data_IF_343262318650
#
_entry.id   IF_343262318650
#
_cell.length_a   1.000
_cell.length_b   1.000
_cell.length_c   1.000
_cell.angle_alpha   90.00
_cell.angle_beta   90.00
_cell.angle_gamma   90.00
#
_symmetry.space_group_name_H-M   'P 1'
#
loop_
_entity.id
_entity.type
_entity.pdbx_description
1 polymer ?
#
# COMPACT_ATOMS: atom_id res chain seq x y z
N UNK A 1 39.03 -78.31 -56.54
CA UNK A 1 39.08 -77.60 -54.69
C UNK A 1 39.24 -76.33 -55.46
N UNK A 2 37.85 -75.50 -54.82
CA UNK A 2 37.83 -74.79 -55.20
C UNK A 2 36.96 -74.07 -54.17
N UNK A 3 37.60 -72.67 -53.55
CA UNK A 3 36.77 -72.28 -52.51
C UNK A 3 36.24 -70.74 -53.17
N UNK A 4 34.61 -70.66 -52.47
CA UNK A 4 33.53 -69.65 -53.02
C UNK A 4 34.11 -68.71 -51.76
N UNK A 5 34.10 -67.10 -52.40
CA UNK A 5 33.89 -65.77 -51.26
C UNK A 5 32.64 -65.51 -51.09
N UNK A 6 32.62 -65.38 -49.63
CA UNK A 6 31.50 -65.05 -48.78
C UNK A 6 31.03 -63.64 -49.08
N UNK A 7 29.95 -63.39 -49.70
CA UNK A 7 29.28 -61.88 -49.91
C UNK A 7 28.54 -61.24 -48.15
N UNK A 8 29.51 -60.77 -47.92
CA UNK A 8 28.98 -59.82 -46.78
C UNK A 8 28.10 -58.81 -46.78
N UNK A 9 26.82 -58.33 -46.49
CA UNK A 9 26.30 -57.42 -46.39
C UNK A 9 26.05 -56.45 -45.09
N UNK A 10 26.52 -55.38 -45.54
CA UNK A 10 26.50 -54.24 -44.50
C UNK A 10 25.31 -53.68 -44.85
N UNK A 11 24.33 -53.47 -43.53
CA UNK A 11 23.03 -52.79 -43.44
C UNK A 11 23.71 -52.03 -42.25
N UNK A 12 23.61 -50.59 -43.55
CA UNK A 12 23.84 -49.56 -42.64
C UNK A 12 22.42 -48.95 -41.92
N UNK A 13 22.12 -48.85 -41.11
CA UNK A 13 21.36 -48.91 -39.97
C UNK A 13 21.16 -47.10 -39.87
N UNK A 14 20.80 -46.08 -40.83
CA UNK A 14 20.78 -44.77 -39.94
C UNK A 14 19.89 -44.51 -39.07
N UNK A 15 20.73 -44.05 -37.99
CA UNK A 15 19.58 -43.68 -36.66
C UNK A 15 19.57 -42.19 -36.96
N UNK A 16 18.35 -42.08 -37.48
CA UNK A 16 17.72 -40.89 -37.31
C UNK A 16 17.23 -39.87 -36.38
N UNK A 17 18.07 -39.03 -35.30
CA UNK A 17 18.12 -38.52 -34.06
C UNK A 17 17.00 -37.80 -34.55
N UNK A 18 16.20 -38.27 -34.61
CA UNK A 18 14.90 -37.05 -34.04
C UNK A 18 15.23 -35.90 -32.81
N UNK A 19 16.21 -34.85 -33.02
CA UNK A 19 15.91 -33.64 -32.50
C UNK A 19 14.41 -33.36 -31.78
N UNK A 20 13.46 -33.78 -30.49
CA UNK A 20 12.96 -33.89 -29.88
C UNK A 20 12.96 -32.08 -29.47
N UNK A 21 13.96 -30.89 -29.92
CA UNK A 21 13.69 -29.76 -29.43
C UNK A 21 11.84 -29.65 -28.33
N UNK A 22 12.49 -30.58 -27.17
CA UNK A 22 11.42 -29.73 -26.33
C UNK A 22 11.27 -28.08 -25.84
N UNK A 23 10.19 -27.76 -26.35
CA UNK A 23 9.93 -26.00 -26.20
C UNK A 23 9.52 -26.12 -24.73
N UNK A 24 10.49 -25.43 -23.71
CA UNK A 24 9.94 -25.85 -22.07
C UNK A 24 9.30 -24.09 -22.14
N UNK A 25 8.29 -24.76 -22.03
CA UNK A 25 7.17 -23.08 -21.54
C UNK A 25 7.87 -22.88 -19.92
N UNK A 26 8.78 -21.56 -20.49
CA UNK A 26 9.00 -21.18 -19.28
C UNK A 26 8.41 -20.67 -18.30
N UNK A 27 8.83 -21.58 -17.19
CA UNK A 27 7.76 -21.72 -16.05
C UNK A 27 7.73 -19.90 -15.44
N UNK A 28 6.34 -19.87 -15.69
CA UNK A 28 5.79 -18.45 -15.35
C UNK A 28 6.55 -18.13 -13.66
N UNK A 29 6.52 -16.72 -13.42
CA UNK A 29 7.52 -16.72 -12.21
C UNK A 29 6.30 -16.65 -10.90
N UNK A 30 6.30 -17.03 -9.55
CA UNK A 30 5.65 -17.19 -8.68
C UNK A 30 6.30 -15.93 -7.64
N UNK A 31 5.75 -14.70 -7.86
CA UNK A 31 5.65 -13.55 -7.19
C UNK A 31 4.93 -13.28 -5.84
N UNK A 32 5.46 -12.49 -4.53
CA UNK A 32 5.12 -12.45 -3.62
C UNK A 32 4.34 -10.81 -3.63
N UNK A 33 2.83 -10.83 -3.64
CA UNK A 33 2.27 -9.47 -3.49
C UNK A 33 1.47 -8.98 -2.40
N UNK A 34 2.52 -8.17 -1.39
CA UNK A 34 1.69 -7.37 -0.03
C UNK A 34 0.94 -6.40 -0.26
N UNK A 35 -0.46 -6.81 0.40
CA UNK A 35 -1.36 -5.79 0.72
C UNK A 35 -1.22 -5.88 2.11
N UNK A 36 -2.34 -4.32 2.46
CA UNK A 36 -2.99 -4.49 3.73
C UNK A 36 -4.61 -4.09 3.78
N UNK A 37 -5.42 -4.85 4.91
CA UNK A 37 -6.91 -4.59 5.21
C UNK A 37 -6.97 -3.31 5.59
N UNK A 38 -7.46 -2.58 4.26
CA UNK A 38 -7.72 -1.39 4.05
C UNK A 38 -8.48 -1.04 3.07
N UNK A 39 -9.74 -0.22 3.22
CA UNK A 39 -9.81 0.31 1.55
C UNK A 39 -8.86 1.44 0.81
N UNK A 40 -7.88 1.67 1.39
CA UNK A 40 -6.59 2.20 0.48
C UNK A 40 -6.43 1.35 -0.37
N UNK A 41 -6.53 0.20 -0.44
CA UNK A 41 -6.51 -0.81 -1.29
C UNK A 41 -7.19 -1.79 -1.91
N UNK A 42 -8.55 -1.24 -1.76
CA UNK A 42 -9.62 -1.46 -2.77
C UNK A 42 -9.40 -1.76 -4.01
N UNK A 43 -8.47 -1.28 -4.79
CA UNK A 43 -8.46 -1.06 -6.12
C UNK A 43 -8.27 -2.53 -6.40
N UNK A 44 -6.80 -3.15 -5.33
CA UNK A 44 -6.39 -4.45 -5.76
C UNK A 44 -7.51 -5.61 -5.24
N UNK A 45 -7.83 -5.63 -4.31
CA UNK A 45 -9.30 -6.65 -3.64
C UNK A 45 -10.18 -6.38 -5.06
N UNK A 46 -10.61 -5.57 -5.32
CA UNK A 46 -11.73 -5.27 -6.65
C UNK A 46 -10.61 -6.52 -7.67
N UNK A 47 -9.84 -6.21 -8.20
CA UNK A 47 -9.18 -6.64 -9.35
C UNK A 47 -9.34 -8.42 -9.12
N UNK A 48 -9.00 -8.79 -7.91
CA UNK A 48 -9.07 -9.77 -7.59
C UNK A 48 -10.36 -10.67 -7.48
N UNK A 49 -11.45 -10.15 -6.98
CA UNK A 49 -12.66 -10.07 -6.83
C UNK A 49 -13.65 -10.30 -8.11
N UNK A 50 -13.54 -9.51 -9.19
CA UNK A 50 -13.83 -9.26 -10.43
C UNK A 50 -13.40 -9.63 -11.04
N UNK A 51 -12.25 -10.69 -11.19
CA UNK A 51 -11.41 -11.88 -11.89
C UNK A 51 -11.66 -11.77 -13.22
N UNK A 52 -12.06 -12.46 -14.29
CA UNK A 52 -12.14 -12.54 -15.43
C UNK A 52 -13.44 -11.71 -15.69
N UNK A 53 -14.11 -11.32 -15.46
CA UNK A 53 -15.09 -9.99 -15.55
C UNK A 53 -14.70 -8.61 -15.99
N UNK A 54 -12.95 -8.48 -15.11
CA UNK A 54 -11.86 -7.88 -15.68
C UNK A 54 -11.22 -8.23 -17.63
N UNK A 55 -11.72 -9.05 -17.73
CA UNK A 55 -11.29 -9.72 -19.46
C UNK A 55 -10.75 -8.42 -20.65
N UNK A 56 -12.01 -7.57 -20.48
CA UNK A 56 -12.12 -6.62 -21.53
C UNK A 56 -11.43 -5.39 -21.08
N UNK A 57 -9.97 -5.30 -19.87
CA UNK A 57 -9.35 -4.67 -19.42
C UNK A 57 -8.04 -4.93 -20.67
N UNK A 58 -8.04 -6.44 -20.35
CA UNK A 58 -6.76 -6.75 -21.25
C UNK A 58 -5.72 -7.52 -20.49
N UNK A 59 -5.67 -6.95 -19.10
CA UNK A 59 -5.02 -7.76 -17.94
C UNK A 59 -6.02 -7.55 -16.47
N UNK A 60 -5.85 -8.93 -16.10
CA UNK A 60 -6.92 -9.11 -15.05
C UNK A 60 -6.05 -9.78 -14.03
N UNK A 61 -6.63 -10.57 -12.97
CA UNK A 61 -6.20 -11.81 -11.91
C UNK A 61 -7.26 -12.76 -12.22
N UNK A 62 -6.93 -14.11 -11.98
CA UNK A 62 -7.80 -15.07 -12.08
C UNK A 62 -7.48 -16.20 -10.65
N UNK A 63 -8.90 -16.42 -10.26
CA UNK A 63 -8.12 -17.01 -8.85
C UNK A 63 -7.68 -18.57 -9.17
N UNK A 64 -6.70 -18.93 -8.59
CA UNK A 64 -6.54 -20.59 -8.09
C UNK A 64 -6.43 -21.14 -7.07
N UNK A 65 -6.54 -20.11 -5.74
CA UNK A 65 -6.95 -20.25 -4.58
C UNK A 65 -7.42 -18.80 -4.19
N UNK A 66 -8.54 -18.67 -3.68
CA UNK A 66 -9.53 -17.60 -3.65
C UNK A 66 -8.69 -16.85 -2.37
N UNK A 67 -8.61 -15.59 -2.44
CA UNK A 67 -7.85 -14.52 -1.87
C UNK A 67 -6.37 -15.13 -1.24
N UNK A 68 -5.96 -16.11 -1.23
CA UNK A 68 -4.61 -16.78 -1.14
C UNK A 68 -3.63 -16.86 -2.95
N UNK A 69 -3.91 -17.26 -3.94
CA UNK A 69 -3.17 -17.22 -5.11
C UNK A 69 -3.68 -16.84 -6.30
N UNK A 70 -3.51 -16.31 -7.44
CA UNK A 70 -3.97 -15.79 -8.57
C UNK A 70 -2.64 -15.93 -9.27
N UNK A 71 -3.44 -16.05 -10.95
CA UNK A 71 -2.53 -15.68 -11.86
C UNK A 71 -2.72 -14.54 -12.63
N UNK A 72 -1.53 -14.03 -12.97
CA UNK A 72 -1.67 -12.26 -13.69
C UNK A 72 -2.17 -12.56 -14.84
N UNK A 73 -3.30 -12.58 -15.85
CA UNK A 73 -3.29 -12.73 -16.72
C UNK A 73 -3.20 -11.85 -18.08
N UNK A 74 -3.12 -11.71 -18.92
CA UNK A 74 -2.49 -11.12 -20.03
C UNK A 74 -3.10 -11.60 -21.81
N UNK A 75 -3.97 -10.69 -22.23
CA UNK A 75 -4.62 -11.32 -23.02
C UNK A 75 -5.19 -13.03 -23.01
N UNK A 76 -5.68 -13.38 -22.16
CA UNK A 76 -5.94 -14.59 -21.56
C UNK A 76 -4.99 -15.79 -21.65
N UNK A 77 -3.57 -15.24 -21.74
CA UNK A 77 -2.69 -16.35 -20.91
C UNK A 77 -1.71 -15.54 -19.32
N UNK A 78 -1.46 -16.55 -18.82
CA UNK A 78 -1.62 -16.64 -17.92
C UNK A 78 0.40 -16.05 -17.72
N UNK A 79 1.05 -15.01 -17.34
CA UNK A 79 2.03 -14.56 -17.15
C UNK A 79 2.76 -14.00 -15.65
N UNK A 80 2.34 -14.26 -14.56
CA UNK A 80 2.87 -14.79 -13.71
C UNK A 80 1.55 -15.29 -12.42
N UNK A 81 2.15 -16.11 -11.65
CA UNK A 81 1.44 -16.17 -10.41
C UNK A 81 1.89 -15.75 -9.07
N UNK A 82 0.83 -14.75 -8.35
CA UNK A 82 0.72 -13.88 -7.41
C UNK A 82 0.39 -14.65 -6.15
N UNK A 83 1.10 -14.98 -5.11
CA UNK A 83 0.71 -15.42 -3.62
C UNK A 83 0.65 -14.29 -2.97
N UNK A 84 -0.41 -14.13 -2.50
CA UNK A 84 -0.92 -12.61 -1.82
C UNK A 84 -0.57 -12.47 -0.21
N UNK A 85 0.04 -11.93 0.31
CA UNK A 85 0.36 -11.97 1.90
C UNK A 85 -0.10 -10.44 2.22
N UNK A 86 -1.15 -10.68 3.25
CA UNK A 86 -1.65 -9.94 4.11
C UNK A 86 -0.71 -9.30 5.29
N UNK A 87 -0.56 -8.08 5.07
CA UNK A 87 0.08 -7.25 5.97
C UNK A 87 -0.02 -6.76 7.34
N UNK A 88 0.55 -6.24 8.34
CA UNK A 88 -0.48 -5.31 9.26
C UNK A 88 0.04 -3.84 9.12
N UNK A 89 0.91 -3.70 8.17
CA UNK A 89 1.08 -2.12 8.22
C UNK A 89 2.14 -1.86 7.25
N UNK A 90 2.46 -0.64 6.74
CA UNK A 90 3.30 -0.44 6.05
C UNK A 90 4.76 -0.24 6.27
N UNK A 91 4.97 -0.45 7.97
CA UNK A 91 6.45 -0.91 8.55
C UNK A 91 6.77 -1.87 8.43
N UNK A 92 5.76 -3.07 8.40
CA UNK A 92 5.65 -4.23 7.93
C UNK A 92 6.19 -4.55 6.86
N UNK A 93 5.50 -4.35 5.86
CA UNK A 93 5.38 -4.09 4.24
C UNK A 93 7.64 -3.64 3.79
N UNK A 94 7.76 -2.83 4.34
CA UNK A 94 8.88 -2.01 3.84
C UNK A 94 10.04 -3.12 4.38
N UNK A 95 9.87 -3.75 5.85
CA UNK A 95 10.35 -5.14 6.81
C UNK A 95 10.62 -6.43 5.64
N UNK A 96 9.18 -6.73 4.80
CA UNK A 96 9.41 -8.14 4.35
C UNK A 96 9.84 -7.47 2.84
N UNK A 97 9.77 -6.69 2.44
CA UNK A 97 11.33 -6.01 1.13
C UNK A 97 12.31 -6.14 1.73
N UNK A 98 12.99 -5.60 2.47
CA UNK A 98 14.39 -5.76 3.15
C UNK A 98 14.67 -7.02 3.03
N UNK A 99 13.69 -8.01 3.56
CA UNK A 99 13.83 -9.75 3.78
C UNK A 99 13.77 -10.35 2.53
N UNK A 100 13.31 -9.81 1.41
CA UNK A 100 13.61 -10.17 0.51
C UNK A 100 11.96 -11.13 0.67
N UNK A 101 11.17 -11.20 0.74
CA UNK A 101 9.89 -11.86 1.39
C UNK A 101 8.11 -11.35 0.74
N UNK A 102 8.88 -9.82 -0.29
CA UNK A 102 7.90 -9.36 -0.78
C UNK A 102 8.84 -8.77 -2.76
N UNK A 103 7.96 -9.26 -3.06
CA UNK A 103 8.65 -8.66 -4.60
C UNK A 103 7.63 -7.32 -5.00
N UNK A 104 6.48 -7.27 -5.07
CA UNK A 104 5.48 -6.31 -5.27
C UNK A 104 4.26 -6.15 -4.26
N UNK A 105 4.21 -4.65 -3.78
CA UNK A 105 3.25 -4.51 -2.74
C UNK A 105 2.72 -3.28 -2.63
N UNK A 106 1.37 -2.89 -1.60
CA UNK A 106 0.80 -1.61 -1.96
C UNK A 106 1.41 -1.43 -0.48
N UNK A 107 1.21 -0.21 -0.16
CA UNK A 107 1.99 0.71 1.43
C UNK A 107 1.65 2.23 1.61
N UNK A 108 1.47 2.26 2.80
CA UNK A 108 1.86 3.97 2.58
C UNK A 108 3.25 4.87 1.90
N UNK A 109 3.49 5.89 1.18
CA UNK A 109 4.25 6.18 0.29
C UNK A 109 5.67 6.62 1.61
N UNK A 110 5.33 7.17 2.95
CA UNK A 110 5.87 7.64 3.99
C UNK A 110 6.87 6.44 4.53
N UNK A 111 5.74 5.03 4.08
CA UNK A 111 6.68 3.71 5.24
C UNK A 111 7.76 3.51 4.03
N UNK A 112 7.10 3.60 2.27
CA UNK A 112 8.12 2.65 1.30
C UNK A 112 9.66 4.15 1.47
N UNK A 113 9.47 5.28 2.07
CA UNK A 113 10.05 6.35 1.44
C UNK A 113 11.03 5.89 2.45
N UNK A 114 10.42 5.40 3.98
CA UNK A 114 11.77 5.03 5.44
C UNK A 114 11.90 3.97 4.89
N UNK A 115 12.16 2.74 4.34
CA UNK A 115 12.46 1.52 3.66
C UNK A 115 13.42 1.83 3.07
N UNK A 116 13.41 2.45 1.72
CA UNK A 116 14.55 2.92 1.26
C UNK A 116 15.25 3.75 1.36
N UNK A 117 15.03 4.76 2.25
CA UNK A 117 15.90 5.46 3.02
C UNK A 117 17.07 4.52 3.91
N UNK A 118 16.29 3.80 4.74
CA UNK A 118 17.38 2.24 5.41
C UNK A 118 17.83 1.54 4.47
N UNK A 119 17.73 1.65 3.15
CA UNK A 119 18.55 0.61 2.48
C UNK A 119 18.04 -0.25 1.05
N UNK A 120 16.46 -0.34 1.48
CA UNK A 120 15.94 -1.19 1.47
C UNK A 120 15.96 -1.20 -0.44
N UNK A 121 16.06 -2.14 -1.14
CA UNK A 121 16.10 -2.28 -2.66
C UNK A 121 14.48 -1.91 -3.24
N UNK A 122 14.33 -1.12 -3.13
CA UNK A 122 12.70 -1.24 -3.96
C UNK A 122 12.39 0.42 -4.51
N UNK A 123 11.52 0.57 -5.61
CA UNK A 123 11.33 1.38 -6.42
C UNK A 123 9.53 1.57 -5.83
N UNK A 124 9.06 2.98 -5.92
CA UNK A 124 7.85 3.23 -6.50
C UNK A 124 7.51 3.58 -7.83
N UNK A 125 6.45 2.25 -7.87
CA UNK A 125 5.91 2.39 -9.06
C UNK A 125 4.43 3.25 -9.97
N UNK A 126 3.76 3.22 -8.97
CA UNK A 126 2.71 4.22 -9.51
C UNK A 126 1.76 4.88 -7.86
N UNK A 127 1.28 5.93 -8.08
CA UNK A 127 0.31 5.92 -6.96
C UNK A 127 -0.81 5.02 -6.87
N UNK A 128 -1.51 5.03 -5.76
CA UNK A 128 -2.88 4.11 -5.40
C UNK A 128 -4.14 5.33 -4.92
N UNK A 129 -3.79 6.08 -4.13
CA UNK A 129 -4.95 7.15 -3.51
C UNK A 129 -4.24 8.45 -2.58
N UNK A 130 -5.07 9.30 -2.34
CA UNK A 130 -4.99 10.09 -1.41
C UNK A 130 -5.62 10.32 -0.74
N UNK A 131 -5.73 11.19 0.96
CA UNK A 131 -6.05 11.64 1.81
C UNK A 131 -7.05 10.10 2.31
N UNK A 132 -8.38 10.04 3.06
CA UNK A 132 -8.95 8.91 3.87
C UNK A 132 -8.55 8.92 5.17
N UNK A 133 -8.14 9.83 5.94
CA UNK A 133 -7.31 9.45 7.42
C UNK A 133 -8.01 10.40 8.56
N UNK A 134 -8.29 9.63 9.22
CA UNK A 134 -9.18 10.19 10.40
C UNK A 134 -8.86 11.12 12.16
N UNK A 135 -8.99 11.69 12.64
CA UNK A 135 -9.13 11.51 13.99
C UNK A 135 -10.28 11.37 14.56
N UNK A 136 -10.25 10.11 15.21
CA UNK A 136 -11.31 9.83 16.28
C UNK A 136 -11.49 9.77 17.61
N UNK A 137 -12.26 10.35 18.77
CA UNK A 137 -12.63 10.20 19.49
C UNK A 137 -13.39 9.39 19.87
N UNK A 138 -13.60 8.91 21.53
CA UNK A 138 -15.04 8.13 21.82
C UNK A 138 -16.31 8.72 21.46
N UNK A 139 -17.56 8.20 21.25
CA UNK A 139 -18.97 8.76 20.69
C UNK A 139 -19.05 9.64 21.92
N UNK A 140 -18.79 9.64 23.27
CA UNK A 140 -19.60 10.16 24.10
C UNK A 140 -18.22 11.33 24.30
N UNK A 141 -17.24 11.56 23.69
CA UNK A 141 -16.50 13.22 23.95
C UNK A 141 -16.67 14.55 24.08
N UNK A 142 -16.75 15.15 24.50
CA UNK A 142 -16.71 16.69 24.59
C UNK A 142 -16.44 17.22 23.32
N UNK A 143 -15.27 16.37 22.68
CA UNK A 143 -14.45 16.94 21.74
C UNK A 143 -15.34 17.21 20.10
N UNK A 144 -15.46 18.24 19.52
CA UNK A 144 -15.71 18.24 18.32
C UNK A 144 -15.19 18.42 16.47
N UNK A 145 -14.23 19.01 17.23
CA UNK A 145 -13.49 19.46 15.72
C UNK A 145 -11.71 19.70 16.67
N UNK A 146 -10.67 20.17 15.59
CA UNK A 146 -9.42 20.31 15.82
C UNK A 146 -9.49 21.18 17.28
N UNK A 147 -9.90 22.92 16.74
CA UNK A 147 -9.68 23.60 17.43
C UNK A 147 -10.14 23.15 19.06
N UNK A 148 -11.35 22.54 19.48
CA UNK A 148 -11.49 21.62 21.02
C UNK A 148 -10.66 21.02 21.07
N UNK A 149 -10.16 19.97 20.45
CA UNK A 149 -9.02 19.05 21.00
C UNK A 149 -7.86 20.02 21.23
N UNK A 150 -7.25 21.19 20.35
CA UNK A 150 -5.88 21.53 20.97
C UNK A 150 -6.09 22.16 22.15
N UNK A 151 -7.42 22.69 22.25
CA UNK A 151 -7.72 23.60 23.77
C UNK A 151 -7.99 22.39 25.27
N UNK A 152 -8.14 21.42 24.64
CA UNK A 152 -7.97 19.96 25.09
C UNK A 152 -6.77 19.73 25.69
N UNK A 153 -6.09 19.46 24.48
CA UNK A 153 -4.64 19.23 24.83
C UNK A 153 -3.96 20.23 25.82
N UNK A 154 -3.97 21.90 25.12
CA UNK A 154 -3.13 22.70 26.13
C UNK A 154 -3.59 22.64 27.72
N UNK A 155 -4.86 22.06 27.99
CA UNK A 155 -5.34 22.25 28.97
C UNK A 155 -5.11 21.31 30.21
N UNK A 156 -4.46 20.25 29.59
CA UNK A 156 -4.68 18.65 29.76
C UNK A 156 -3.67 18.47 31.23
N UNK A 157 -3.69 18.14 32.52
CA UNK A 157 -3.21 17.49 33.15
C UNK A 157 -1.85 16.63 33.10
N UNK A 158 -2.15 16.02 32.07
CA UNK A 158 -0.96 14.60 31.41
C UNK A 158 -0.93 14.66 30.23
N UNK A 159 -0.71 14.28 29.30
CA UNK A 159 -0.12 14.23 27.81
C UNK A 159 -1.42 13.24 27.48
N UNK A 160 -1.99 13.73 26.74
CA UNK A 160 -3.13 13.26 25.81
C UNK A 160 -3.05 12.22 25.20
N UNK A 161 -3.12 11.13 25.18
CA UNK A 161 -2.94 9.69 24.45
C UNK A 161 -3.89 9.29 22.69
N UNK A 162 -3.19 9.38 22.05
CA UNK A 162 -3.21 9.39 20.42
C UNK A 162 -2.89 8.36 19.85
N UNK A 163 -3.88 6.96 19.69
CA UNK A 163 -3.14 5.77 19.05
C UNK A 163 -2.71 5.84 17.78
N UNK A 164 -1.77 5.16 17.28
CA UNK A 164 -1.68 4.89 15.73
C UNK A 164 -1.34 3.42 15.81
N UNK A 165 -1.45 3.07 14.60
CA UNK A 165 -1.16 1.82 13.77
C UNK A 165 0.18 1.48 13.22
N UNK A 166 1.28 2.38 13.11
CA UNK A 166 2.49 2.20 12.69
C UNK A 166 3.48 3.36 12.57
N UNK A 167 4.84 3.52 12.93
CA UNK A 167 5.29 4.44 13.30
C UNK A 167 5.61 5.42 11.98
N UNK A 168 5.27 4.55 10.62
CA UNK A 168 5.83 5.70 9.45
C UNK A 168 4.62 5.24 8.40
N UNK A 169 3.43 5.42 9.35
CA UNK A 169 1.75 5.83 8.65
C UNK A 169 1.93 6.92 8.08
N UNK A 170 0.94 7.57 6.86
CA UNK A 170 0.74 8.83 6.37
C UNK A 170 0.23 9.56 7.56
N UNK A 171 -1.18 8.98 8.28
CA UNK A 171 -1.93 9.55 9.39
C UNK A 171 -1.11 10.09 10.43
N UNK A 172 -0.11 8.80 11.00
CA UNK A 172 0.73 9.39 12.23
C UNK A 172 1.66 11.07 11.87
N UNK A 173 2.26 10.50 10.70
CA UNK A 173 3.10 12.08 10.41
C UNK A 173 2.52 12.83 9.97
N UNK A 174 0.94 13.07 9.27
CA UNK A 174 0.31 14.45 9.40
C UNK A 174 -0.16 14.57 10.60
N UNK A 175 -0.84 13.80 11.58
CA UNK A 175 -0.99 14.55 12.98
C UNK A 175 -0.36 14.91 13.89
N UNK A 176 1.18 14.48 13.51
CA UNK A 176 2.27 14.82 13.91
C UNK A 176 3.11 16.37 13.63
N UNK A 177 2.50 16.54 12.02
CA UNK A 177 3.45 17.77 11.74
C UNK A 177 2.10 18.64 11.95
N UNK A 178 0.94 18.21 12.08
CA UNK A 178 0.12 19.37 12.04
C UNK A 178 -0.24 20.09 13.55
N UNK A 179 0.46 19.18 14.81
CA UNK A 179 0.02 19.11 16.36
C UNK A 179 1.40 20.15 16.37
N UNK A 180 2.95 19.91 16.04
CA UNK A 180 3.91 20.72 15.94
C UNK A 180 3.71 21.89 15.60
N UNK A 181 3.36 22.59 14.30
CA UNK A 181 2.73 23.05 13.43
C UNK A 181 1.61 24.33 14.25
N UNK A 182 1.07 23.83 15.28
CA UNK A 182 -0.28 24.25 15.85
C UNK A 182 0.75 24.51 17.67
N UNK A 183 2.05 24.15 17.52
CA UNK A 183 2.92 24.84 18.97
C UNK A 183 2.92 23.68 20.01
N UNK A 184 2.10 22.32 19.82
CA UNK A 184 1.92 21.09 20.66
C UNK A 184 3.51 20.22 20.93
N UNK A 185 3.77 20.22 22.12
CA UNK A 185 4.68 19.03 22.31
C UNK A 185 4.21 17.88 21.83
N UNK A 186 4.59 17.31 21.31
CA UNK A 186 4.73 15.60 21.15
C UNK A 186 5.44 14.84 21.87
N UNK A 187 5.51 13.61 22.41
CA UNK A 187 6.23 13.30 23.11
C UNK A 187 5.48 11.59 22.16
N UNK A 188 6.51 10.24 22.34
CA UNK A 188 6.14 8.94 21.93
C UNK A 188 6.70 8.27 23.37
N UNK A 189 7.66 8.97 24.16
CA UNK A 189 7.93 8.54 25.49
C UNK A 189 7.15 8.33 26.41
N UNK A 190 6.15 7.19 27.16
CA UNK A 190 5.31 7.72 27.99
C UNK A 190 5.56 8.28 29.13
N UNK A 191 6.65 7.98 29.51
CA UNK A 191 7.53 8.98 30.93
C UNK A 191 7.51 10.25 30.83
N UNK A 192 7.60 11.32 29.48
CA UNK A 192 7.28 12.46 29.30
C UNK A 192 5.84 12.60 29.75
N UNK A 193 6.31 13.58 31.21
CA UNK A 193 4.67 14.40 31.22
C UNK A 193 5.15 15.59 30.70
N UNK A 194 5.89 16.10 30.49
CA UNK A 194 5.85 17.88 29.94
C UNK A 194 5.75 17.47 28.56
N UNK A 195 5.37 16.86 27.88
CA UNK A 195 4.59 16.95 26.62
C UNK A 195 3.04 17.09 26.71
N UNK A 196 2.04 17.67 25.77
CA UNK A 196 0.93 17.68 25.66
C UNK A 196 -0.20 16.66 24.92
N UNK A 197 0.90 15.76 24.34
CA UNK A 197 0.34 14.50 23.29
C UNK A 197 0.97 13.62 23.24
N UNK A 198 0.81 12.07 24.21
CA UNK A 198 1.60 11.07 23.66
C UNK A 198 0.73 10.16 22.44
N UNK A 199 1.54 10.46 21.47
CA UNK A 199 1.52 8.94 20.32
C UNK A 199 1.92 7.88 20.81
N UNK A 200 0.79 7.13 21.13
CA UNK A 200 1.24 5.10 21.47
C UNK A 200 1.22 4.48 20.06
N UNK A 201 2.04 3.96 19.76
CA UNK A 201 2.08 3.06 18.79
C UNK A 201 1.28 1.15 19.25
N UNK A 202 0.28 1.01 18.84
CA UNK A 202 -1.05 -0.01 19.06
C UNK A 202 -0.34 -1.07 17.65
N UNK A 203 1.17 -0.74 17.44
CA UNK A 203 1.57 -2.10 16.15
C UNK A 203 0.64 -2.15 14.78
N UNK A 204 -0.19 -2.35 14.70
CA UNK A 204 -1.59 -3.06 13.70
C UNK A 204 -2.86 -1.88 13.73
N UNK A 205 -3.22 -1.97 12.87
CA UNK A 205 -4.66 -1.12 12.92
C UNK A 205 -6.09 -1.99 13.04
N UNK A 206 -5.62 -3.31 13.49
CA UNK A 206 -6.78 -4.44 14.34
C UNK A 206 -7.04 -3.47 15.36
N UNK A 207 -5.75 -2.94 16.23
CA UNK A 207 -6.13 -2.97 17.13
C UNK A 207 -6.74 -1.50 17.73
N UNK A 208 -6.48 -0.69 16.75
CA UNK A 208 -6.97 0.73 16.67
C UNK A 208 -8.33 1.04 17.58
N UNK A 209 -9.72 0.28 16.77
CA UNK A 209 -11.04 0.47 17.61
C UNK A 209 -10.96 -0.37 18.86
N UNK A 210 -10.31 -1.71 19.01
CA UNK A 210 -10.29 -1.73 20.73
C UNK A 210 -9.64 -1.10 21.66
N UNK A 211 -8.37 -0.07 21.07
CA UNK A 211 -7.76 0.57 22.06
C UNK A 211 -8.66 1.60 22.25
N UNK A 212 -9.53 2.11 21.94
CA UNK A 212 -10.47 3.44 21.32
C UNK A 212 -11.40 2.70 22.51
N UNK A 213 -11.97 1.81 22.12
CA UNK A 213 -13.36 1.20 22.89
C UNK A 213 -13.09 1.09 24.70
N UNK A 214 -11.78 0.59 24.56
CA UNK A 214 -10.98 -0.02 26.28
C UNK A 214 -11.07 1.71 27.24
N UNK A 215 -10.70 2.68 26.51
CA UNK A 215 -10.04 3.97 26.58
C UNK A 215 -8.54 3.83 27.02
N UNK A 216 -8.32 2.47 26.57
CA UNK A 216 -6.49 2.55 26.75
C UNK A 216 -5.92 3.29 25.51
N UNK A 217 -6.12 4.70 24.88
CA UNK A 217 -5.95 5.73 24.21
C UNK A 217 -7.25 6.79 24.30
N UNK A 218 -7.09 7.84 24.44
CA UNK A 218 -8.26 9.16 24.00
C UNK A 218 -8.42 9.52 23.91
N UNK A 219 -7.85 8.98 21.80
CA UNK A 219 -8.09 9.22 20.16
C UNK A 219 -7.75 8.41 19.57
N UNK A 220 -7.34 7.85 18.41
CA UNK A 220 -7.02 7.03 17.45
C UNK A 220 -6.34 8.21 16.10
N UNK A 221 -5.74 7.71 15.06
CA UNK A 221 -5.47 8.44 13.75
C UNK A 221 -5.40 7.33 13.11
N UNK A 222 -5.94 7.16 12.00
CA UNK A 222 -5.75 6.65 11.45
C UNK A 222 -6.22 6.08 9.75
N UNK A 223 -5.89 5.55 8.90
CA UNK A 223 -6.55 5.08 7.73
C UNK A 223 -8.20 4.50 7.73
N UNK A 224 -8.43 5.34 6.58
CA UNK A 224 -10.04 4.63 6.09
C UNK A 224 -9.85 3.30 6.15
N UNK A 225 -11.21 2.19 6.46
CA UNK A 225 -11.87 2.32 6.92
C UNK A 225 -12.12 2.46 8.88
N UNK A 226 -11.14 2.79 9.31
CA UNK A 226 -11.08 2.45 10.36
C UNK A 226 -12.16 3.16 11.59
N UNK A 227 -11.48 4.85 10.96
CA UNK A 227 -12.35 5.56 11.36
C UNK A 227 -14.03 6.08 11.34
N UNK A 228 -14.06 5.07 9.74
CA UNK A 228 -15.76 4.61 9.82
C UNK A 228 -16.50 3.58 10.44
N UNK A 229 -15.43 2.65 10.46
CA UNK A 229 -15.70 1.60 11.48
C UNK A 229 -16.18 1.90 12.69
N UNK A 230 -15.54 2.86 13.24
CA UNK A 230 -15.42 3.05 14.81
C UNK A 230 -16.70 3.94 15.18
N UNK A 231 -17.17 4.82 14.04
CA UNK A 231 -18.77 5.60 13.81
C UNK A 231 -19.51 4.40 13.29
N UNK A 232 -19.75 3.35 12.73
CA UNK A 232 -20.87 2.37 12.42
C UNK A 232 -20.89 1.31 13.75
N UNK A 233 -19.53 1.40 14.83
CA UNK A 233 -20.09 0.98 15.89
C UNK A 233 -20.34 1.08 16.86
N UNK A 234 -20.46 2.99 16.63
CA UNK A 234 -20.98 3.37 18.07
C UNK A 234 -19.95 3.64 18.73
N UNK A 235 -18.62 3.04 18.57
CA UNK A 235 -17.73 3.42 19.89
C UNK A 235 -16.97 4.95 19.30
N UNK A 236 -17.14 5.43 18.24
CA UNK A 236 -16.13 6.90 18.30
C UNK A 236 -16.69 7.81 17.57
N UNK A 237 -16.31 8.71 17.38
CA UNK A 237 -16.72 9.97 16.36
C UNK A 237 -15.38 10.75 15.85
N UNK A 238 -15.31 10.58 14.21
CA UNK A 238 -14.66 11.29 13.64
C UNK A 238 -14.66 12.73 14.08
N UNK A 239 -13.93 13.27 14.66
CA UNK A 239 -13.39 14.74 14.62
C UNK A 239 -12.65 15.37 14.19
N UNK A 240 -11.87 15.64 12.91
CA UNK A 240 -10.92 15.80 11.75
C UNK A 240 -10.76 14.95 10.74
N UNK A 241 -11.28 15.09 9.56
CA UNK A 241 -10.09 14.68 8.22
C UNK A 241 -8.94 15.16 8.26
N UNK A 242 -8.50 14.76 8.19
CA UNK A 242 -7.00 14.79 8.35
C UNK A 242 -6.40 15.82 7.11
N UNK A 243 -6.86 15.92 6.11
CA UNK A 243 -7.51 16.60 4.91
C UNK A 243 -7.53 18.47 4.92
N UNK A 244 -8.48 18.65 6.40
CA UNK A 244 -8.98 19.89 6.74
C UNK A 244 -8.49 20.33 7.79
N UNK A 245 -6.95 19.64 8.34
CA UNK A 245 -5.88 20.06 9.39
C UNK A 245 -5.04 21.55 8.63
N UNK A 246 -5.07 22.79 9.43
CA UNK A 246 -4.58 23.94 8.82
C UNK A 246 -3.31 23.81 8.59
N UNK A 247 -2.59 24.40 8.02
CA UNK A 247 -3.29 25.81 6.82
C UNK A 247 -4.17 24.96 6.13
N UNK A 248 -5.65 25.81 5.89
CA UNK A 248 -6.74 25.29 5.05
C UNK A 248 -6.41 24.79 3.01
N UNK A 249 -6.51 23.99 2.99
CA UNK A 249 -5.53 23.42 1.75
C UNK A 249 -4.60 22.51 1.47
N UNK A 250 -3.94 23.18 2.92
CA UNK A 250 -2.38 22.71 2.92
C UNK A 250 -1.99 20.79 2.32
N UNK A 251 -3.08 19.98 3.39
CA UNK A 251 -3.51 18.61 3.43
C UNK A 251 -4.02 18.10 2.30
N UNK A 252 -4.64 18.79 1.67
CA UNK A 252 -5.53 18.47 0.19
C UNK A 252 -5.34 17.46 -0.73
N UNK A 253 -5.16 16.33 -1.35
CA UNK A 253 -4.62 15.47 -2.26
C UNK A 253 -3.32 15.11 -1.52
N UNK A 254 -3.16 15.18 -0.19
CA UNK A 254 -2.22 14.57 0.18
C UNK A 254 -2.15 12.93 0.08
N UNK A 255 -0.81 12.77 -0.73
CA UNK A 255 -0.39 10.95 -0.97
C UNK A 255 -0.67 10.47 0.55
N UNK A 256 -0.93 8.98 0.32
CA UNK A 256 -1.20 7.92 1.42
C UNK A 256 -0.69 6.60 0.88
N UNK A 257 -0.83 6.10 -0.16
CA UNK A 257 -0.47 4.60 -0.42
C UNK A 257 0.04 4.66 -2.01
N UNK A 258 0.99 3.90 -2.14
CA UNK A 258 1.62 3.37 -3.56
C UNK A 258 1.76 2.04 -3.98
N UNK A 259 1.61 1.95 -5.27
CA UNK A 259 2.37 0.44 -6.07
C UNK A 259 3.77 0.24 -5.38
N UNK A 260 4.74 -0.78 -5.19
CA UNK A 260 5.99 -0.96 -4.88
C UNK A 260 6.24 -1.93 -5.73
N UNK A 261 7.73 -2.15 -6.01
CA UNK A 261 8.63 -3.21 -6.47
C UNK A 261 10.16 -3.52 -5.75
N UNK A 262 10.42 -5.00 -5.16
CA UNK A 262 11.90 -4.52 -5.26
C UNK A 262 12.66 -4.48 -6.90
N UNK A 263 13.73 -3.75 -6.26
CA UNK A 263 14.86 -3.63 -7.46
C UNK A 263 15.06 -5.06 -8.50
N UNK A 264 15.09 -6.22 -7.38
CA UNK A 264 14.88 -7.80 -8.28
C UNK A 264 13.99 -8.16 -8.92
N UNK A 265 12.99 -7.78 -8.34
CA UNK A 265 11.88 -8.19 -9.16
C UNK A 265 11.40 -7.40 -10.46
N UNK A 266 11.94 -6.17 -10.90
CA UNK A 266 12.07 -4.96 -11.59
C UNK A 266 12.82 -5.56 -13.05
N UNK A 267 14.13 -5.91 -12.26
CA UNK A 267 15.20 -6.37 -13.44
C UNK A 267 14.60 -7.43 -13.58
N UNK A 268 14.49 -8.30 -13.28
CA UNK A 268 14.04 -10.13 -13.59
C UNK A 268 12.77 -10.12 -14.04
N UNK A 269 11.65 -9.37 -14.19
CA UNK A 269 10.62 -9.78 -14.41
C UNK A 269 9.35 -7.97 -14.87
N UNK A 270 10.16 -7.29 -15.50
CA UNK A 270 9.48 -5.73 -15.69
C UNK A 270 8.45 -5.74 -17.03
N UNK A 271 8.09 -7.02 -17.51
CA UNK A 271 6.72 -6.97 -18.01
C UNK A 271 5.64 -7.33 -17.14
N UNK A 272 5.90 -8.18 -15.87
CA UNK A 272 4.84 -8.44 -14.77
C UNK A 272 4.74 -7.32 -14.08
N UNK A 273 5.93 -6.49 -13.88
CA UNK A 273 5.52 -5.53 -13.10
C UNK A 273 4.85 -4.21 -13.67
N UNK A 274 5.20 -4.44 -15.15
CA UNK A 274 4.57 -3.44 -15.90
C UNK A 274 2.94 -3.64 -16.40
N UNK A 275 2.50 -4.97 -16.32
CA UNK A 275 1.27 -5.12 -16.34
C UNK A 275 0.86 -5.32 -14.88
N UNK A 276 1.13 -5.27 -13.62
CA UNK A 276 0.77 -5.63 -12.31
C UNK A 276 0.16 -3.65 -12.34
N UNK A 277 1.23 -2.67 -12.76
CA UNK A 277 1.02 -1.22 -12.56
C UNK A 277 -0.24 -0.77 -13.48
N UNK A 278 -0.28 -1.60 -14.45
CA UNK A 278 -1.56 -1.55 -15.43
C UNK A 278 -2.59 -2.36 -14.75
N UNK A 279 -3.01 -3.05 -14.47
CA UNK A 279 -3.94 -3.82 -13.25
C UNK A 279 -4.11 -2.57 -12.44
N UNK A 280 -3.58 -2.16 -11.74
CA UNK A 280 -3.81 -1.38 -10.57
C UNK A 280 -4.34 0.01 -11.12
N UNK A 281 -4.02 0.66 -11.97
CA UNK A 281 -4.07 2.08 -12.09
C UNK A 281 -5.39 1.81 -13.13
N UNK A 282 -5.82 0.89 -13.84
CA UNK A 282 -7.25 0.45 -14.82
C UNK A 282 -8.09 0.52 -13.61
N UNK A 283 -7.75 -0.17 -12.66
CA UNK A 283 -8.57 -0.58 -11.51
C UNK A 283 -8.78 0.75 -10.62
N UNK A 284 -8.05 1.67 -10.73
CA UNK A 284 -8.40 2.27 -10.14
C UNK A 284 -9.34 3.60 -10.40
N UNK A 285 -9.48 3.29 -12.17
CA UNK A 285 -10.03 4.32 -12.69
C UNK A 285 -11.36 3.43 -12.67
N UNK A 286 -11.29 2.36 -12.73
CA UNK A 286 -13.05 1.68 -12.70
C UNK A 286 -13.44 2.04 -11.03
N UNK A 287 -12.91 1.58 -9.91
CA UNK A 287 -13.48 2.07 -8.69
C UNK A 287 -13.91 3.13 -8.64
N UNK A 288 -13.35 4.22 -9.13
CA UNK A 288 -13.81 5.61 -9.37
C UNK A 288 -15.09 5.82 -9.67
N UNK A 289 -15.13 5.26 -10.85
CA UNK A 289 -16.44 5.03 -11.41
C UNK A 289 -17.38 4.14 -10.58
N UNK A 290 -17.28 3.01 -10.22
CA UNK A 290 -18.28 2.33 -10.11
C UNK A 290 -17.84 1.98 -8.06
N UNK A 291 -18.02 3.53 -7.61
CA UNK A 291 -17.65 3.57 -5.76
C UNK A 291 -18.30 2.57 -5.04
N UNK A 292 -20.10 2.34 -4.82
CA UNK A 292 -20.73 1.35 -4.51
C UNK A 292 -20.79 0.21 -4.59
N UNK A 293 -20.21 -0.08 -5.54
CA UNK A 293 -19.74 -1.47 -5.92
C UNK A 293 -18.56 -1.48 -5.30
N UNK A 294 -17.51 -1.09 -5.49
CA UNK A 294 -15.88 -1.35 -4.95
C UNK A 294 -16.47 -1.19 -3.70
N UNK A 295 -16.85 -0.50 -2.86
CA UNK A 295 -17.28 -0.61 -1.08
C UNK A 295 -17.90 -1.72 -0.97
N UNK A 296 -19.30 -2.15 -1.58
CA UNK A 296 -19.37 -4.06 -1.53
C UNK A 296 -18.51 -4.68 -1.83
N UNK A 297 -17.61 -4.85 -2.69
CA UNK A 297 -16.48 -5.70 -2.93
C UNK A 297 -15.37 -5.53 -1.74
N UNK A 298 -14.99 -5.05 -1.42
CA UNK A 298 -14.33 -4.25 -0.18
C UNK A 298 -14.50 -4.92 1.53
N UNK A 299 -15.82 -4.75 1.32
CA UNK A 299 -16.36 -5.05 2.72
C UNK A 299 -16.50 -6.81 2.75
N UNK A 300 -16.98 -7.15 1.70
CA UNK A 300 -16.69 -8.60 1.61
C UNK A 300 -15.44 -9.13 1.59
N UNK A 301 -14.39 -8.67 0.90
CA UNK A 301 -13.23 -9.03 1.15
C UNK A 301 -12.59 -8.89 2.57
N UNK A 302 -12.49 -7.99 3.33
CA UNK A 302 -12.03 -7.70 4.53
C UNK A 302 -13.19 -7.95 5.71
N UNK A 303 -14.50 -8.39 5.69
CA UNK A 303 -15.40 -8.58 6.56
C UNK A 303 -15.74 -7.31 7.37
N UNK A 304 -15.42 -6.35 6.82
CA UNK A 304 -16.48 -5.23 7.42
C UNK A 304 -17.93 -4.43 7.30
N UNK A 305 -18.26 -3.54 8.32
CA UNK A 305 -20.00 -3.40 8.15
C UNK A 305 -19.95 -2.62 6.55
N UNK A 306 -21.23 -2.96 6.14
CA UNK A 306 -21.14 -2.21 4.52
C UNK A 306 -20.95 -1.00 4.32
N UNK A 307 -21.87 -0.27 5.04
CA UNK A 307 -22.03 1.33 5.49
C UNK A 307 -20.93 1.83 5.74
N UNK A 308 -19.70 1.61 6.38
CA UNK A 308 -18.20 1.62 6.74
C UNK A 308 -17.48 1.95 5.33
N UNK A 309 -17.63 0.44 4.87
CA UNK A 309 -16.58 0.99 3.46
C UNK A 309 -17.12 0.99 2.49
N UNK A 310 -18.72 1.56 2.25
CA UNK A 310 -19.02 2.33 1.41
C UNK A 310 -18.46 3.94 1.84
N UNK A 311 -19.11 4.47 3.06
CA UNK A 311 -18.71 5.38 3.42
C UNK A 311 -17.26 6.22 3.09
N UNK A 312 -16.52 4.89 3.13
CA UNK A 312 -14.50 5.32 3.32
C UNK A 312 -14.15 4.90 2.02
N UNK A 313 -14.86 5.34 0.76
CA UNK A 313 -14.21 5.35 -0.74
C UNK A 313 -13.64 6.37 -0.39
N UNK A 314 -12.68 5.97 -1.54
CA UNK A 314 -11.62 7.70 -1.36
C UNK A 314 -11.60 7.56 -2.92
N UNK A 315 -10.85 8.42 -3.77
CA UNK A 315 -10.69 8.79 -4.89
C UNK A 315 -9.03 8.18 -5.31
N UNK A 316 -9.14 7.12 -5.97
CA UNK A 316 -7.90 6.11 -6.50
C UNK A 316 -7.49 6.89 -7.34
N UNK A 317 -6.30 7.03 -7.53
CA UNK A 317 -5.47 7.67 -8.77
C UNK A 317 -4.84 6.95 -9.96
N UNK A 318 -5.25 7.36 -10.97
CA UNK A 318 -4.84 6.16 -11.78
C UNK A 318 -3.21 6.53 -12.45
N UNK A 319 -2.40 7.58 -12.38
CA UNK A 319 -1.48 8.28 -12.23
C UNK A 319 -1.25 9.01 -11.27
N UNK A 320 0.35 9.51 -11.63
CA UNK A 320 0.59 10.61 -10.50
C UNK A 320 0.21 12.02 -11.17
N UNK A 321 0.12 13.02 -10.07
CA UNK A 321 -0.68 14.24 -10.74
C UNK A 321 0.59 15.11 -9.75
N UNK A 322 0.11 16.64 -10.11
CA UNK A 322 1.40 17.56 -9.46
C UNK A 322 1.05 18.06 -8.13
N UNK A 323 -0.26 17.48 -7.73
CA UNK A 323 -0.74 17.94 -6.48
C UNK A 323 -0.36 16.38 -5.30
N UNK A 324 -0.22 15.19 -6.01
CA UNK A 324 0.38 14.19 -5.52
C UNK A 324 2.01 14.67 -5.19
N UNK A 325 2.34 14.86 -6.37
CA UNK A 325 4.22 15.31 -5.98
C UNK A 325 4.34 16.27 -5.26
N UNK A 326 4.22 17.26 -4.80
CA UNK A 326 3.78 18.59 -4.01
C UNK A 326 3.65 17.61 -2.88
N UNK A 327 2.80 17.20 -2.34
CA UNK A 327 2.16 16.07 -1.34
C UNK A 327 3.63 15.23 -0.90
N UNK A 328 4.38 14.52 -1.87
CA UNK A 328 4.91 13.73 -1.42
C UNK A 328 6.39 14.87 -1.18
N UNK A 329 7.08 15.74 -1.59
CA UNK A 329 7.94 16.41 -1.46
C UNK A 329 7.55 17.36 -0.09
N UNK A 330 6.56 17.33 0.44
CA UNK A 330 5.73 17.91 1.87
C UNK A 330 6.80 16.93 2.90
N UNK A 331 5.90 15.78 2.54
CA UNK A 331 6.66 14.47 3.37
C UNK A 331 8.04 14.42 3.73
N UNK A 332 8.76 14.79 2.62
CA UNK A 332 10.47 14.57 2.78
C UNK A 332 10.53 15.81 3.68
N UNK A 333 9.99 17.17 3.37
CA UNK A 333 10.76 18.25 4.16
C UNK A 333 10.09 17.80 5.91
N UNK A 334 8.68 17.06 6.02
CA UNK A 334 7.84 16.73 7.64
C UNK A 334 9.13 15.87 8.34
N UNK A 335 9.09 14.91 7.25
CA UNK A 335 10.15 13.23 7.76
C UNK A 335 11.94 13.60 7.77
N UNK A 336 11.87 15.24 7.33
CA UNK A 336 13.20 15.31 7.72
C UNK A 336 13.46 16.03 8.63
N UNK A 337 12.32 16.76 8.89
CA UNK A 337 12.30 18.08 10.20
C UNK A 337 12.15 16.78 11.42
N UNK A 338 11.44 15.76 11.62
CA UNK A 338 11.24 14.86 12.54
C UNK A 338 12.71 14.27 12.65
N UNK A 339 13.63 14.31 11.82
CA UNK A 339 14.89 13.33 11.67
C UNK A 339 15.17 12.05 11.56
N UNK A 340 13.56 12.00 10.64
CA UNK A 340 13.20 10.05 10.18
C UNK A 340 14.26 9.67 9.64
N UNK A 341 14.87 10.59 8.34
CA UNK A 341 15.55 10.29 7.34
C UNK A 341 17.19 9.79 8.20
N UNK A 342 17.67 8.96 7.75
CA UNK A 342 19.21 8.81 8.30
C UNK A 342 20.24 8.59 7.33
N UNK A 343 19.56 8.22 6.04
CA UNK A 343 20.01 7.59 4.76
C UNK A 343 20.17 8.37 3.52
N UNK A 344 19.84 8.03 2.18
CA UNK A 344 20.08 8.90 1.08
C UNK A 344 19.27 10.11 1.36
N UNK A 345 18.25 9.90 1.78
CA UNK A 345 16.85 10.58 1.89
C UNK A 345 17.19 11.96 2.74
N UNK A 346 18.11 12.06 3.83
CA UNK A 346 18.09 12.83 4.71
C UNK A 346 19.03 14.69 3.90
N UNK A 347 18.11 15.50 4.30
CA UNK A 347 17.85 16.58 4.01
C UNK A 347 17.84 17.06 2.63
N UNK A 348 17.06 15.88 1.72
CA UNK A 348 16.62 15.78 0.49
C UNK A 348 15.57 16.66 -0.01
N UNK A 349 15.15 16.92 -0.78
CA UNK A 349 13.68 17.38 -1.92
C UNK A 349 13.67 16.11 -2.56
N UNK A 350 12.09 15.82 -2.88
CA UNK A 350 11.26 14.70 -3.61
C UNK A 350 12.24 15.12 -5.05
N UNK A 351 12.71 15.95 -5.38
CA UNK A 351 13.37 16.47 -7.09
C UNK A 351 14.55 15.68 -6.70
N UNK A 352 15.29 16.04 -5.82
CA UNK A 352 16.83 15.42 -5.34
C UNK A 352 16.92 13.98 -5.95
N UNK A 353 16.02 13.51 -4.80
CA UNK A 353 15.91 12.04 -4.76
C UNK A 353 14.90 11.09 -5.94
N UNK A 354 14.30 11.56 -6.91
CA UNK A 354 13.60 11.36 -7.91
C UNK A 354 13.75 9.52 -8.42
N UNK A 355 14.90 9.73 -9.09
CA UNK A 355 15.52 8.49 -9.24
C UNK A 355 16.06 7.39 -8.61
N UNK A 356 15.57 7.35 -6.75
CA UNK A 356 16.67 6.60 -6.05
C UNK A 356 14.69 6.56 -5.62
N UNK A 357 13.71 7.54 -5.36
CA UNK A 357 12.20 6.92 -4.73
C UNK A 357 11.38 5.95 -6.45
N UNK A 358 11.59 7.09 -7.39
CA UNK A 358 10.60 6.26 -8.13
C UNK A 358 11.25 5.52 -9.53
N UNK A 359 10.44 4.52 -9.91
CA UNK A 359 10.64 4.01 -11.57
C UNK A 359 9.32 4.42 -11.88
N UNK A 360 8.76 5.60 -12.99
CA UNK A 360 7.84 6.13 -13.47
C UNK A 360 7.44 5.41 -15.03
N UNK A 361 8.73 4.41 -15.48
CA UNK A 361 8.69 4.55 -16.67
C UNK A 361 7.27 3.40 -17.02
N UNK A 362 6.70 2.66 -15.83
CA UNK A 362 5.99 1.83 -16.26
C UNK A 362 4.22 2.29 -15.68
N UNK A 363 4.56 3.70 -15.16
CA UNK A 363 2.58 4.03 -14.92
C UNK A 363 2.67 4.96 -16.04
N UNK A 364 3.92 5.38 -16.86
CA UNK A 364 3.99 6.35 -17.99
C UNK A 364 3.48 5.91 -19.40
N UNK A 365 3.78 4.28 -19.16
CA UNK A 365 3.49 3.76 -20.53
C UNK A 365 1.60 3.03 -20.42
N UNK A 366 1.40 3.54 -19.09
CA UNK A 366 -0.06 2.79 -19.25
C UNK A 366 -1.17 4.16 -19.55
N UNK A 367 -2.07 2.96 -20.21
CA UNK A 367 -3.28 3.24 -21.03
C UNK A 367 -4.35 3.53 -20.68
N UNK A 368 -4.89 4.20 -20.39
CA UNK A 368 -6.31 4.14 -19.66
C UNK A 368 -7.90 3.67 -20.26
#
# INVERSE_FOLDING_TARGET
>A
MFKKPGLTFFVLISMALSLISGVWAAEIPNLKVGYIFTTHHTPFMVAAQKGEAFKSMGVYLRPVVPKDKYELVVNGKPIAVFQLIVTKSGAETAALFARKQLDLAMASVTAIMAGIDKGTPMKILSPLQTEGMGLVVPKDSPLTDWNSFLSYAKKAKQPVKIGYHSPTSAPKIILEGALKQSGIKVTEDPNDQSAQVLLADLKETTNMIPALASKQVEAIVGPSPFPEVAVSRGVGRIIVDLRDLPPAGYWHDFPCCVTAASDQTIAKHPDVVQKFVELIAKTNAWCNKNRLEAGTLTAEWIGLPADAAKASMLVYLPKFTESWMRGADKYMTILNQMGNFKGPLKGKTINEVKPTLFDMQFIDKVKL
#
